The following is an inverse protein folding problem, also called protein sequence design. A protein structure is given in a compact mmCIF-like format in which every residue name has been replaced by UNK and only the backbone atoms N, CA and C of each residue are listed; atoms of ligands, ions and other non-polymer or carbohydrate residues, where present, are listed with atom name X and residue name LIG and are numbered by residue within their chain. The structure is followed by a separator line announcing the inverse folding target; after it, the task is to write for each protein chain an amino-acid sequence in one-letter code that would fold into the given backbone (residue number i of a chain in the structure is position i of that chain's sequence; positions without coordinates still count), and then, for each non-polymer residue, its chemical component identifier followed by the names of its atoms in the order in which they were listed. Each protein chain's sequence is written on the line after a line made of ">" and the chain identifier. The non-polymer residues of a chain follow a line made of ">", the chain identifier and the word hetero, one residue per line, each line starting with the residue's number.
data_IF_012049633276
#
_entry.id   IF_012049633276
#
_cell.length_a   1.000
_cell.length_b   1.000
_cell.length_c   1.000
_cell.angle_alpha   90.00
_cell.angle_beta   90.00
_cell.angle_gamma   90.00
#
_symmetry.space_group_name_H-M   'P 1'
#
loop_
_entity.id
_entity.type
_entity.pdbx_description
1 polymer ?
#
# COMPACT_ATOMS: atom_id res chain seq x y z
N UNK A 1 0.32 24.40 -4.18
CA UNK A 1 0.73 22.99 -3.70
C UNK A 1 1.67 22.13 -3.99
N UNK A 2 2.89 21.78 -3.21
CA UNK A 2 4.20 21.20 -3.62
C UNK A 2 3.73 19.52 -4.08
N UNK A 3 5.00 19.70 -4.83
CA UNK A 3 5.04 18.24 -5.57
C UNK A 3 5.98 17.55 -5.77
N UNK A 4 5.85 16.16 -5.09
CA UNK A 4 7.50 15.35 -5.58
C UNK A 4 7.22 14.82 -6.77
N UNK A 5 8.07 15.23 -7.47
CA UNK A 5 7.65 15.10 -8.81
C UNK A 5 8.33 13.89 -9.48
N UNK A 6 7.55 12.56 -10.78
CA UNK A 6 7.85 11.73 -11.05
C UNK A 6 9.25 11.24 -11.12
N UNK A 7 10.68 12.19 -10.91
CA UNK A 7 11.57 12.26 -11.52
C UNK A 7 12.45 12.30 -10.15
N UNK A 8 12.19 12.85 -9.28
CA UNK A 8 12.46 12.26 -7.64
C UNK A 8 12.14 10.29 -7.36
N UNK A 9 12.87 9.74 -7.41
CA UNK A 9 12.36 8.51 -7.05
C UNK A 9 14.01 8.03 -6.51
N UNK A 10 13.07 7.19 -5.63
CA UNK A 10 14.39 6.00 -4.84
C UNK A 10 13.53 4.58 -4.69
N UNK A 11 14.88 3.62 -4.98
CA UNK A 11 14.34 2.30 -4.82
C UNK A 11 14.43 1.58 -3.80
N UNK A 12 14.41 2.07 -2.82
CA UNK A 12 14.52 1.62 -1.39
C UNK A 12 13.51 2.18 -0.05
N UNK A 13 13.06 1.95 0.93
CA UNK A 13 12.35 2.21 1.82
C UNK A 13 13.20 2.70 2.66
N UNK A 14 14.48 3.73 3.28
CA UNK A 14 15.39 4.34 3.81
C UNK A 14 15.59 5.47 4.64
N UNK A 15 16.51 5.52 6.01
CA UNK A 15 16.37 6.83 6.32
C UNK A 15 17.60 7.59 5.55
N UNK A 16 18.56 6.86 4.85
CA UNK A 16 19.74 7.64 4.25
C UNK A 16 18.80 8.11 2.56
N UNK A 17 17.71 7.96 1.99
CA UNK A 17 17.33 8.99 0.82
C UNK A 17 17.38 10.01 1.26
N UNK A 18 17.79 10.92 0.40
CA UNK A 18 17.31 12.38 0.42
C UNK A 18 16.07 12.84 0.59
N UNK A 19 15.12 13.58 1.11
CA UNK A 19 13.85 14.25 0.50
C UNK A 19 14.02 15.02 -0.58
N UNK A 20 12.67 14.09 -1.52
CA UNK A 20 12.51 14.65 -2.73
C UNK A 20 11.60 16.22 -2.11
N UNK A 21 11.10 16.20 -0.98
CA UNK A 21 10.16 17.28 -0.92
C UNK A 21 10.14 17.14 1.05
N UNK A 22 9.91 18.40 1.39
CA UNK A 22 10.06 18.73 2.98
C UNK A 22 8.60 19.73 3.13
N UNK A 23 7.79 18.78 3.69
CA UNK A 23 6.31 19.33 4.07
C UNK A 23 5.68 19.53 5.78
N UNK A 24 4.97 20.75 5.91
CA UNK A 24 4.67 20.98 7.44
C UNK A 24 3.69 20.24 7.74
N UNK A 25 3.22 19.66 9.20
CA UNK A 25 2.47 18.81 9.02
C UNK A 25 0.42 19.93 8.85
N UNK A 26 -0.14 18.76 8.30
CA UNK A 26 -1.61 19.49 8.01
C UNK A 26 -1.63 20.08 6.29
N UNK A 27 -0.31 20.21 5.83
CA UNK A 27 -0.10 20.77 4.59
C UNK A 27 -0.49 19.74 3.28
N UNK A 28 -1.26 20.35 1.91
CA UNK A 28 -1.23 19.17 0.98
C UNK A 28 -0.52 19.34 0.11
N UNK A 29 0.05 17.97 -0.39
CA UNK A 29 0.90 18.10 -1.23
C UNK A 29 0.49 16.83 -2.38
N UNK A 30 1.04 16.97 -3.48
CA UNK A 30 1.01 15.84 -4.57
C UNK A 30 2.78 14.63 -4.78
N UNK A 31 2.60 13.85 -4.88
CA UNK A 31 3.33 12.60 -5.20
C UNK A 31 2.84 12.37 -6.81
N UNK A 32 3.74 12.39 -7.43
CA UNK A 32 4.01 11.18 -8.86
C UNK A 32 4.37 10.43 -9.19
N UNK A 33 3.99 9.48 -9.33
CA UNK A 33 4.58 7.95 -9.96
C UNK A 33 4.53 7.87 -11.41
N UNK A 34 5.87 6.82 -11.48
CA UNK A 34 5.92 6.81 -13.25
C UNK A 34 5.32 5.34 -13.40
N UNK A 35 5.33 5.24 -15.08
CA UNK A 35 4.47 4.09 -16.03
C UNK A 35 5.69 3.03 -15.30
N UNK A 36 5.97 2.58 -14.58
CA UNK A 36 7.49 1.40 -14.20
C UNK A 36 6.87 0.37 -14.86
N UNK A 37 5.96 -0.49 -15.52
CA UNK A 37 5.91 -1.48 -15.95
C UNK A 37 5.66 -1.31 -17.72
N UNK A 38 5.90 0.08 -18.45
CA UNK A 38 6.02 -0.04 -19.61
C UNK A 38 7.28 -0.28 -20.29
N UNK A 39 8.59 -0.66 -19.54
CA UNK A 39 9.61 -1.17 -20.38
C UNK A 39 10.09 -2.64 -19.23
N UNK A 40 9.09 -3.22 -18.74
CA UNK A 40 9.45 -4.49 -18.18
C UNK A 40 8.78 -5.72 -19.29
N UNK A 41 9.33 -5.90 -19.84
CA UNK A 41 8.69 -7.62 -20.81
C UNK A 41 8.78 -8.99 -19.70
N UNK A 42 9.45 -9.14 -18.91
CA UNK A 42 9.27 -10.29 -18.58
C UNK A 42 10.56 -10.65 -17.91
N UNK A 43 11.01 -11.65 -16.96
CA UNK A 43 11.92 -12.31 -16.25
C UNK A 43 13.08 -11.71 -17.15
N UNK A 44 13.14 -11.95 -18.50
CA UNK A 44 14.48 -11.61 -18.77
C UNK A 44 14.77 -10.36 -19.39
N UNK A 45 14.29 -9.33 -19.19
CA UNK A 45 13.90 -7.79 -19.21
C UNK A 45 15.58 -7.36 -19.07
N UNK A 46 16.04 -6.19 -19.75
CA UNK A 46 17.80 -5.56 -19.67
C UNK A 46 17.71 -5.40 -18.14
N UNK A 47 18.82 -5.00 -17.32
CA UNK A 47 19.27 -4.55 -16.00
C UNK A 47 18.50 -3.20 -15.75
N UNK A 48 18.57 -2.51 -16.75
CA UNK A 48 17.85 -0.64 -16.69
C UNK A 48 15.95 -1.34 -16.63
N UNK A 49 15.39 -1.31 -17.11
CA UNK A 49 13.98 -2.18 -17.30
C UNK A 49 13.68 -2.93 -15.48
N UNK A 50 14.72 -3.77 -14.95
CA UNK A 50 14.50 -4.22 -13.81
C UNK A 50 14.73 -3.28 -13.06
N UNK A 51 15.28 -2.61 -12.99
CA UNK A 51 16.20 -1.02 -11.99
C UNK A 51 15.09 -0.17 -11.81
N UNK A 52 14.42 0.12 -13.11
CA UNK A 52 12.97 1.14 -13.44
C UNK A 52 11.71 0.11 -12.56
N UNK A 53 11.65 -0.95 -12.83
CA UNK A 53 10.22 -1.73 -11.86
C UNK A 53 10.57 -1.58 -10.29
N UNK A 54 12.11 -1.10 -9.92
CA UNK A 54 11.90 -0.84 -8.38
C UNK A 54 11.69 0.44 -7.98
N UNK A 55 11.38 1.27 -8.75
CA UNK A 55 11.59 2.92 -8.69
C UNK A 55 10.32 2.93 -7.62
N UNK A 56 10.05 4.23 -6.49
CA UNK A 56 9.23 4.71 -6.03
C UNK A 56 9.57 6.19 -5.78
N UNK A 57 7.98 6.87 -5.39
CA UNK A 57 8.19 8.36 -5.31
C UNK A 57 8.37 8.47 -4.21
N UNK A 58 9.20 9.62 -3.77
CA UNK A 58 9.77 10.36 -2.45
C UNK A 58 10.87 10.27 -2.52
N UNK A 59 11.57 10.20 -1.36
CA UNK A 59 10.71 10.32 0.27
C UNK A 59 10.10 11.58 0.48
N UNK A 60 8.91 11.67 0.83
CA UNK A 60 8.62 13.05 1.32
C UNK A 60 8.62 12.89 3.06
N UNK A 61 9.56 14.18 3.20
CA UNK A 61 10.11 14.76 4.63
C UNK A 61 8.98 15.38 5.48
N UNK A 62 8.01 15.08 6.59
CA UNK A 62 7.61 15.80 7.63
C UNK A 62 8.20 16.27 8.52
N UNK A 63 7.60 17.66 8.63
CA UNK A 63 8.59 18.72 9.88
C UNK A 63 7.98 18.33 10.90
N UNK A 64 8.95 17.87 11.98
CA UNK A 64 8.36 17.82 13.34
C UNK A 64 8.31 16.16 13.59
N UNK A 65 8.03 15.59 12.73
CA UNK A 65 7.90 14.01 13.15
C UNK A 65 8.77 13.09 13.64
N UNK A 66 8.84 12.68 14.52
CA UNK A 66 10.14 11.99 15.61
C UNK A 66 9.57 10.58 15.68
N UNK A 67 10.77 9.30 15.97
CA UNK A 67 10.44 8.57 16.24
C UNK A 67 9.56 7.91 17.48
N UNK A 68 8.76 7.19 17.14
CA UNK A 68 7.43 6.63 18.38
C UNK A 68 6.24 7.50 17.79
N UNK A 69 6.16 8.29 17.22
CA UNK A 69 4.94 9.47 16.63
C UNK A 69 3.83 8.39 15.81
N UNK A 70 2.84 8.64 15.38
CA UNK A 70 2.24 8.05 14.15
C UNK A 70 2.04 9.26 13.20
N UNK A 71 2.21 8.62 11.93
CA UNK A 71 1.78 9.66 10.42
C UNK A 71 0.41 9.28 10.59
N UNK A 72 -0.89 10.53 10.14
CA UNK A 72 -1.99 10.14 9.90
C UNK A 72 -2.33 10.66 8.34
N UNK A 73 -1.55 9.91 7.00
CA UNK A 73 -1.86 9.83 6.12
C UNK A 73 -2.95 10.10 4.89
N UNK A 74 -3.82 10.94 5.03
CA UNK A 74 -5.06 11.27 4.35
C UNK A 74 -5.03 11.20 2.89
N UNK A 75 -5.59 10.05 2.27
CA UNK A 75 -5.50 9.91 0.65
C UNK A 75 -6.49 10.58 -0.13
N UNK A 76 -6.19 12.37 -0.05
CA UNK A 76 -7.13 13.25 -0.68
C UNK A 76 -8.21 12.40 -1.88
N UNK A 77 -7.00 12.43 -2.82
CA UNK A 77 -7.47 12.31 -4.36
C UNK A 77 -6.33 11.14 -5.18
N UNK A 78 -6.85 10.54 -6.24
CA UNK A 78 -5.67 9.80 -7.03
C UNK A 78 -6.41 10.05 -7.94
N UNK A 79 -5.48 10.81 -9.23
CA UNK A 79 -5.10 10.63 -10.56
C UNK A 79 -4.64 9.58 -11.26
N UNK A 80 -4.94 9.08 -12.63
CA UNK A 80 -4.80 8.28 -13.36
C UNK A 80 -3.92 9.49 -14.88
N UNK A 81 -2.47 10.03 -14.26
CA UNK A 81 -2.35 10.55 -15.83
C UNK A 81 -2.34 10.00 -17.23
N UNK A 82 -2.24 8.76 -16.95
CA UNK A 82 -2.16 7.88 -18.28
C UNK A 82 -3.31 7.37 -18.54
N UNK A 83 -4.32 7.35 -19.85
CA UNK A 83 -5.42 6.02 -20.48
C UNK A 83 -5.29 4.99 -20.58
N UNK A 84 -3.93 4.39 -20.19
CA UNK A 84 -3.26 2.72 -19.81
C UNK A 84 -2.80 2.66 -19.05
N UNK A 85 -2.93 1.10 -19.12
CA UNK A 85 -1.98 0.45 -17.81
C UNK A 85 -1.59 -1.16 -18.50
N UNK A 86 -1.00 -1.56 -17.71
CA UNK A 86 -0.55 -2.97 -18.10
C UNK A 86 -1.05 -4.14 -17.23
N UNK A 87 -1.13 -4.94 -17.64
CA UNK A 87 -1.78 -6.51 -16.84
C UNK A 87 -0.34 -7.90 -17.35
N UNK A 88 -0.07 -8.06 -15.96
CA UNK A 88 1.32 -9.39 -16.07
C UNK A 88 0.61 -10.69 -15.65
N UNK A 89 1.66 -11.60 -16.49
CA UNK A 89 1.25 -12.80 -15.97
C UNK A 89 2.23 -13.80 -16.22
N UNK A 90 3.01 -13.92 -15.20
CA UNK A 90 4.51 -14.77 -14.72
C UNK A 90 4.23 -16.11 -14.43
N UNK A 91 4.80 -16.80 -14.87
CA UNK A 91 4.96 -18.44 -14.63
C UNK A 91 5.45 -19.12 -13.19
N UNK A 92 4.25 -19.70 -12.29
CA UNK A 92 4.94 -19.65 -10.94
C UNK A 92 4.98 -18.57 -10.00
N UNK A 93 4.19 -17.74 -10.26
CA UNK A 93 3.88 -16.04 -9.32
C UNK A 93 2.10 -16.09 -9.23
N UNK A 94 2.04 -16.63 -7.95
CA UNK A 94 0.59 -15.72 -7.48
C UNK A 94 -0.04 -17.10 -7.81
N UNK A 95 -1.52 -17.37 -6.58
CA UNK A 95 -2.16 -18.48 -6.68
C UNK A 95 -2.33 -18.90 -8.31
N UNK A 96 -2.25 -18.29 -8.94
CA UNK A 96 -2.46 -18.57 -10.50
C UNK A 96 -1.23 -19.06 -11.43
N UNK A 97 -0.17 -18.74 -10.65
CA UNK A 97 0.85 -18.59 -11.25
C UNK A 97 0.96 -20.66 -11.70
N UNK A 98 0.55 -21.52 -11.48
CA UNK A 98 1.33 -23.22 -11.62
C UNK A 98 0.36 -23.20 -13.07
N UNK A 99 -0.12 -22.80 -13.32
CA UNK A 99 -1.49 -22.93 -15.12
C UNK A 99 -0.72 -21.90 -15.96
N UNK A 100 -0.07 -20.90 -15.62
CA UNK A 100 0.28 -19.80 -16.69
C UNK A 100 1.73 -20.62 -16.81
N UNK A 101 1.26 -21.13 -18.47
CA UNK A 101 2.29 -22.00 -19.26
C UNK A 101 3.65 -20.74 -19.85
N UNK A 102 3.70 -19.43 -19.65
CA UNK A 102 4.52 -18.41 -20.43
C UNK A 102 4.36 -17.42 -19.55
N UNK A 103 5.27 -16.37 -19.84
CA UNK A 103 4.57 -14.92 -19.06
C UNK A 103 3.83 -14.04 -20.52
N UNK A 104 3.36 -13.41 -20.11
CA UNK A 104 2.56 -12.76 -20.87
C UNK A 104 2.26 -11.31 -20.07
N UNK A 105 2.04 -10.16 -20.96
CA UNK A 105 1.84 -8.60 -20.64
C UNK A 105 1.04 -8.26 -21.57
N UNK A 106 -0.04 -7.48 -21.16
CA UNK A 106 -1.20 -6.92 -22.07
C UNK A 106 -1.01 -5.44 -21.88
N UNK A 107 -1.22 -4.33 -22.94
CA UNK A 107 -1.67 -3.36 -22.56
C UNK A 107 -3.12 -3.41 -22.41
N UNK A 108 -3.67 -2.45 -21.33
CA UNK A 108 -5.21 -2.49 -20.83
C UNK A 108 -5.44 -0.59 -21.53
N UNK A 109 -6.52 -0.03 -21.77
CA UNK A 109 -6.94 1.02 -21.89
C UNK A 109 -7.71 1.33 -20.50
N UNK A 110 -7.87 2.25 -20.11
CA UNK A 110 -8.60 3.02 -18.77
C UNK A 110 -8.97 3.99 -19.63
N UNK A 111 -10.75 4.07 -18.82
CA UNK A 111 -11.67 5.00 -19.22
C UNK A 111 -12.42 5.15 -18.14
N UNK A 112 -13.13 6.32 -18.34
CA UNK A 112 -14.14 6.81 -16.76
C UNK A 112 -15.02 5.52 -16.69
N UNK A 113 -15.71 4.67 -17.49
CA UNK A 113 -16.10 3.72 -17.52
C UNK A 113 -15.46 2.43 -16.47
N UNK A 114 -14.33 2.61 -16.75
CA UNK A 114 -13.72 1.29 -16.29
C UNK A 114 -12.01 0.53 -17.08
N UNK A 115 -11.42 -0.13 -16.72
CA UNK A 115 -10.63 -0.64 -17.78
C UNK A 115 -10.52 -1.86 -18.33
N UNK A 116 -10.62 -1.21 -19.86
CA UNK A 116 -11.03 -2.80 -20.94
C UNK A 116 -9.81 -3.27 -21.31
N UNK A 117 -10.04 -4.53 -20.54
CA UNK A 117 -9.26 -5.71 -21.16
C UNK A 117 -9.68 -6.30 -22.63
N UNK A 118 -8.75 -6.20 -23.44
CA UNK A 118 -9.11 -6.80 -24.63
C UNK A 118 -10.13 -6.71 -25.49
N UNK A 119 -11.07 -5.50 -25.41
CA UNK A 119 -12.13 -5.09 -26.21
C UNK A 119 -13.55 -6.13 -25.24
N UNK A 120 -12.74 -7.09 -24.88
CA UNK A 120 -13.86 -8.26 -24.27
C UNK A 120 -14.73 -7.76 -22.69
N UNK A 121 -14.06 -7.24 -21.70
CA UNK A 121 -15.05 -6.86 -20.79
C UNK A 121 -14.38 -5.55 -20.26
N UNK A 122 -15.27 -4.81 -19.69
CA UNK A 122 -14.79 -3.87 -19.07
C UNK A 122 -14.81 -4.08 -17.21
N UNK A 123 -13.82 -4.22 -16.83
CA UNK A 123 -13.43 -4.06 -15.22
C UNK A 123 -13.72 -2.70 -14.35
N UNK A 124 -14.05 -2.47 -13.06
CA UNK A 124 -14.63 -1.52 -12.22
C UNK A 124 -13.11 -0.78 -12.33
N UNK A 125 -13.60 0.29 -12.41
CA UNK A 125 -12.09 1.54 -11.81
C UNK A 125 -12.04 1.49 -10.29
N UNK A 126 -10.16 1.09 -9.93
CA UNK A 126 -10.46 1.17 -8.22
C UNK A 126 -8.83 1.55 -8.43
N UNK A 127 -8.81 3.13 -8.55
CA UNK A 127 -7.21 3.65 -8.11
C UNK A 127 -6.57 2.81 -6.88
N UNK A 128 -5.68 2.94 -6.73
CA UNK A 128 -5.02 2.75 -5.18
C UNK A 128 -3.56 2.39 -5.47
N UNK A 129 -2.90 3.08 -4.01
CA UNK A 129 -1.96 2.45 -3.80
C UNK A 129 -0.91 1.29 -3.19
N UNK A 130 -0.26 0.72 -3.85
CA UNK A 130 -0.22 -0.74 -3.69
C UNK A 130 1.35 -0.73 -2.78
N UNK A 131 2.63 0.29 -3.02
CA UNK A 131 3.18 0.54 -1.84
C UNK A 131 3.38 1.86 -0.95
N UNK A 132 2.84 1.59 0.25
CA UNK A 132 2.86 3.12 0.99
C UNK A 132 3.67 2.41 2.33
N UNK A 133 4.91 3.63 2.29
CA UNK A 133 5.97 3.13 3.48
C UNK A 133 6.74 4.51 4.13
N UNK A 134 7.28 4.38 4.90
CA UNK A 134 8.09 4.95 5.72
C UNK A 134 9.38 4.60 6.01
N UNK A 135 10.60 5.03 6.51
CA UNK A 135 12.10 5.28 6.59
C UNK A 135 11.62 3.64 7.65
N UNK A 136 12.08 2.34 7.36
CA UNK A 136 12.11 1.09 8.42
C UNK A 136 12.90 1.45 9.43
N UNK A 137 12.79 0.61 10.71
CA UNK A 137 13.44 0.87 11.99
C UNK A 137 15.07 0.25 11.50
N UNK A 138 15.01 -0.94 11.45
CA UNK A 138 16.72 -1.65 11.15
C UNK A 138 17.11 -1.43 9.89
N UNK A 139 17.19 -0.35 9.38
CA UNK A 139 17.80 0.19 8.24
C UNK A 139 17.41 0.21 6.69
N UNK A 140 17.91 0.01 5.44
CA UNK A 140 17.29 0.12 4.24
C UNK A 140 16.29 -1.40 4.07
N UNK A 141 15.19 -1.21 2.97
CA UNK A 141 14.70 -2.51 2.94
C UNK A 141 14.59 -2.07 1.32
N UNK A 142 14.22 -3.15 0.61
CA UNK A 142 14.24 -2.78 -0.72
C UNK A 142 12.90 -2.58 -1.55
N UNK A 143 12.63 -2.47 -2.41
CA UNK A 143 10.79 -1.95 -2.44
C UNK A 143 9.83 -2.37 -2.63
N UNK A 144 9.87 -3.89 -2.88
CA UNK A 144 9.27 -4.95 -2.68
C UNK A 144 8.93 -5.00 -1.02
N UNK A 145 9.52 -5.33 -0.52
CA UNK A 145 9.37 -5.49 1.70
C UNK A 145 8.21 -5.03 1.88
N UNK A 146 7.93 -5.62 3.03
CA UNK A 146 6.37 -5.40 3.71
C UNK A 146 7.07 -5.30 5.33
N UNK A 147 6.20 -5.03 5.92
CA UNK A 147 6.10 -4.54 7.44
C UNK A 147 5.44 -3.65 8.05
N UNK A 148 6.46 -3.50 9.29
CA UNK A 148 5.64 -2.84 10.30
C UNK A 148 5.50 -0.87 9.66
N UNK A 149 6.61 -0.68 8.91
CA UNK A 149 6.59 0.67 8.48
C UNK A 149 5.94 0.71 7.06
N UNK A 150 4.82 -0.07 6.70
CA UNK A 150 3.84 -0.32 5.58
C UNK A 150 4.74 -1.44 4.47
N UNK A 151 5.52 -0.43 3.41
CA UNK A 151 5.77 -0.79 2.18
C UNK A 151 4.37 -1.45 0.93
N UNK A 152 5.22 -2.68 0.77
CA UNK A 152 3.85 -3.54 -0.29
C UNK A 152 2.57 -4.14 0.51
N UNK A 153 2.10 -3.48 1.09
CA UNK A 153 1.11 -4.18 1.67
C UNK A 153 -0.32 -4.91 0.06
N UNK A 154 -0.33 -4.32 -0.52
CA UNK A 154 -1.28 -4.54 -1.23
C UNK A 154 -2.98 -4.49 -1.05
N UNK A 155 -3.18 -3.93 -0.16
CA UNK A 155 -4.87 -3.60 0.25
C UNK A 155 -5.11 -2.72 -0.52
N UNK A 156 -6.05 -2.98 -1.21
CA UNK A 156 -7.29 -2.50 -2.38
C UNK A 156 -7.96 -1.15 -1.66
N UNK A 157 -7.59 -0.94 -0.32
CA UNK A 157 -8.61 0.08 0.61
C UNK A 157 -7.37 1.56 0.40
N UNK A 158 -6.33 1.38 0.48
CA UNK A 158 -5.48 2.17 0.04
C UNK A 158 -5.76 3.39 -1.33
N UNK A 159 -6.72 4.23 -1.43
CA UNK A 159 -7.32 4.73 -2.26
C UNK A 159 -7.96 6.50 -1.77
N UNK A 160 -8.48 7.12 -2.94
CA UNK A 160 -9.28 8.08 -2.17
C UNK A 160 -10.03 8.22 -1.37
N UNK A 161 -9.80 8.95 -0.01
CA UNK A 161 -10.66 8.82 0.91
C UNK A 161 -10.68 8.01 1.78
N UNK A 162 -9.58 7.30 1.92
CA UNK A 162 -8.64 6.91 2.87
C UNK A 162 -8.25 7.20 3.65
N UNK A 163 -7.65 7.00 4.91
CA UNK A 163 -6.55 7.40 5.54
C UNK A 163 -5.49 5.55 6.40
N UNK A 164 -4.64 6.21 6.00
CA UNK A 164 -3.22 5.45 6.10
C UNK A 164 -2.54 5.92 7.86
N UNK A 165 -2.11 5.24 8.78
CA UNK A 165 -1.70 5.27 10.05
C UNK A 165 -0.32 4.63 9.70
N UNK A 166 1.00 5.30 9.99
CA UNK A 166 2.03 4.60 10.17
C UNK A 166 3.02 5.06 11.42
N UNK A 167 4.02 3.78 12.20
CA UNK A 167 4.47 4.39 12.78
C UNK A 167 5.80 4.90 12.65
N UNK A 168 6.22 5.77 12.97
CA UNK A 168 7.58 6.68 12.69
C UNK A 168 8.69 6.35 13.79
N UNK A 169 9.92 5.76 12.71
CA UNK A 169 11.24 5.41 13.21
C UNK A 169 11.97 5.80 12.69
N UNK A 170 12.03 7.01 12.10
CA UNK A 170 13.15 7.96 12.01
C UNK A 170 12.14 9.39 11.86
N UNK A 171 13.61 10.71 11.87
CA UNK A 171 12.67 11.66 12.00
C UNK A 171 12.19 12.00 10.49
N UNK A 172 10.90 12.83 10.89
CA UNK A 172 10.59 13.46 9.36
C UNK A 172 9.46 12.41 8.53
N UNK A 173 9.89 10.08 8.85
CA UNK A 173 8.84 9.75 9.00
C UNK A 173 9.34 9.26 6.94
N UNK A 174 9.74 10.22 6.30
CA UNK A 174 9.99 9.81 4.85
C UNK A 174 9.41 8.85 4.14
N UNK A 175 8.33 9.35 3.98
CA UNK A 175 6.82 8.49 3.27
C UNK A 175 7.20 8.69 1.80
N UNK A 176 7.00 7.01 1.27
CA UNK A 176 6.98 6.92 0.12
C UNK A 176 6.05 6.23 -0.50
N UNK A 177 6.06 6.30 -1.93
CA UNK A 177 4.91 5.68 -2.26
C UNK A 177 5.47 5.04 -3.57
N UNK A 178 4.48 3.77 -4.38
CA UNK A 178 4.40 3.06 -5.81
C UNK A 178 3.97 2.31 -6.03
N UNK A 179 4.02 1.18 -6.68
CA UNK A 179 3.22 0.06 -7.31
C UNK A 179 1.52 0.38 -7.59
N UNK A 180 1.47 1.18 -8.32
CA UNK A 180 0.08 2.16 -8.21
C UNK A 180 -0.47 1.47 -9.31
N UNK A 181 -1.63 0.72 -9.20
CA UNK A 181 -2.56 0.13 -10.11
C UNK A 181 -4.00 0.81 -10.46
N UNK A 182 -4.64 1.35 -11.32
CA UNK A 182 -5.72 1.48 -11.86
C UNK A 182 -6.66 0.60 -11.49
N UNK A 183 -6.34 -0.61 -11.10
CA UNK A 183 -7.37 -1.54 -10.68
C UNK A 183 -6.87 -2.64 -9.95
N UNK A 184 -7.14 -2.89 -9.03
CA UNK A 184 -6.29 -4.18 -8.50
C UNK A 184 -7.61 -5.18 -7.88
N UNK A 185 -7.33 -6.77 -7.38
CA UNK A 185 -8.16 -7.37 -6.65
C UNK A 185 -7.40 -8.26 -5.70
N UNK A 186 -8.52 -8.50 -4.32
CA UNK A 186 -7.47 -8.81 -3.22
C UNK A 186 -6.63 -10.07 -3.70
N UNK A 187 -5.61 -10.22 -2.98
CA UNK A 187 -4.44 -11.83 -3.53
C UNK A 187 -3.78 -11.52 -4.52
N UNK A 188 -3.85 -10.37 -5.64
CA UNK A 188 -3.10 -10.18 -6.72
C UNK A 188 -2.49 -11.28 -7.09
N UNK A 189 -3.89 -12.01 -8.03
CA UNK A 189 -3.44 -13.32 -7.86
C UNK A 189 -2.45 -14.26 -9.09
N UNK A 190 -2.11 -12.81 -9.95
CA UNK A 190 -0.50 -13.42 -10.82
C UNK A 190 0.70 -12.66 -10.49
N UNK A 191 0.68 -12.03 -9.46
CA UNK A 191 1.65 -11.00 -8.62
C UNK A 191 1.81 -9.71 -9.69
N UNK A 192 0.74 -9.25 -9.84
CA UNK A 192 0.64 -8.01 -11.02
C UNK A 192 -0.74 -7.63 -10.91
N UNK A 193 -1.12 -6.72 -11.05
CA UNK A 193 -2.88 -5.65 -11.42
C UNK A 193 -2.84 -5.02 -12.68
N UNK A 194 -3.67 -4.07 -12.91
CA UNK A 194 -3.41 -2.62 -13.62
C UNK A 194 -1.92 -2.40 -13.43
N UNK A 195 -1.00 -2.64 -13.56
CA UNK A 195 -0.07 -1.16 -13.49
C UNK A 195 0.05 -0.36 -14.55
N UNK A 196 0.13 0.79 -13.67
CA UNK A 196 0.15 2.01 -14.39
C UNK A 196 0.88 3.51 -13.40
N UNK A 197 0.69 4.88 -14.31
CA UNK A 197 1.56 5.85 -13.33
C UNK A 197 0.58 6.77 -12.56
N UNK A 198 0.32 6.96 -11.39
CA UNK A 198 -1.10 7.58 -10.76
C UNK A 198 -0.20 8.65 -9.75
N UNK A 199 -1.37 9.59 -9.60
CA UNK A 199 -0.49 11.05 -9.14
C UNK A 199 -1.91 10.96 -8.13
N UNK A 200 -1.05 10.95 -6.56
CA UNK A 200 -1.89 11.45 -5.52
C UNK A 200 -1.63 12.30 -4.79
N UNK A 201 -3.01 12.84 -4.22
CA UNK A 201 -2.72 14.41 -3.24
C UNK A 201 -3.20 13.68 -1.85
N UNK A 202 -2.22 14.34 -0.70
CA UNK A 202 -2.37 13.62 0.60
C UNK A 202 -2.33 15.17 1.27
N UNK A 203 -2.93 14.92 2.61
CA UNK A 203 -2.62 15.58 3.83
C UNK A 203 -1.86 14.60 4.58
N UNK A 204 -0.76 14.84 5.69
CA UNK A 204 -0.40 14.30 6.53
C UNK A 204 0.21 15.21 7.72
N UNK A 205 -0.66 14.85 8.86
CA UNK A 205 -0.55 14.98 10.24
C UNK A 205 0.63 14.02 11.15
N UNK A 206 0.83 14.69 11.98
CA UNK A 206 1.02 13.92 13.42
C UNK A 206 -0.17 13.32 14.21
N UNK A 207 -0.55 12.20 14.23
CA UNK A 207 -1.27 11.23 15.19
C UNK A 207 -1.36 12.12 17.11
N UNK A 208 -2.59 12.74 17.37
CA UNK A 208 -2.40 13.08 18.39
C UNK A 208 -2.98 12.19 19.65
N UNK A 209 -4.10 11.04 19.16
CA UNK A 209 -4.70 10.29 19.65
C UNK A 209 -4.93 9.16 19.07
N UNK A 210 -3.84 8.29 18.38
CA UNK A 210 -4.07 7.21 18.33
C UNK A 210 -2.27 7.15 17.39
N UNK A 211 -1.82 6.04 18.96
CA UNK A 211 -0.38 5.45 18.42
C UNK A 211 -0.48 3.81 17.74
N UNK A 212 0.28 3.80 16.65
CA UNK A 212 0.54 2.50 15.74
C UNK A 212 1.73 1.40 15.54
N UNK A 213 2.07 0.43 16.02
CA UNK A 213 3.07 -0.02 15.67
C UNK A 213 2.76 -0.86 14.90
N UNK A 214 1.78 -1.10 14.07
CA UNK A 214 1.24 -1.31 12.69
C UNK A 214 0.81 -0.53 11.72
N UNK A 215 0.73 -1.19 10.30
CA UNK A 215 0.14 -0.12 9.65
C UNK A 215 -1.24 -0.79 9.94
N UNK A 216 -2.15 0.47 9.66
CA UNK A 216 -3.73 0.40 9.92
C UNK A 216 -4.09 1.33 9.00
N UNK A 217 -5.09 1.23 8.13
CA UNK A 217 -5.92 1.86 7.07
C UNK A 217 -7.43 1.62 7.57
N UNK A 218 -8.29 3.06 7.83
CA UNK A 218 -9.19 3.54 7.49
C UNK A 218 -10.03 4.14 6.52
N UNK A 219 -11.27 3.92 6.46
CA UNK A 219 -12.16 4.21 5.31
C UNK A 219 -13.48 5.08 5.79
N UNK A 220 -14.19 5.34 4.75
CA UNK A 220 -15.73 6.12 5.72
C UNK A 220 -15.91 4.90 6.43
N UNK A 221 -15.83 3.47 6.34
CA UNK A 221 -16.91 2.45 6.87
C UNK A 221 -16.00 1.32 7.43
N UNK A 222 -14.86 1.51 7.30
CA UNK A 222 -14.46 0.60 7.56
C UNK A 222 -12.95 0.76 8.65
N UNK A 223 -12.72 -0.40 9.25
CA UNK A 223 -10.91 0.11 10.01
C UNK A 223 -9.98 -1.23 9.93
N UNK A 224 -9.18 -1.55 9.51
CA UNK A 224 -8.44 -2.14 9.07
C UNK A 224 -7.13 -2.48 9.52
N UNK A 225 -6.63 -2.81 10.22
CA UNK A 225 -4.79 -3.52 10.67
C UNK A 225 -4.43 -4.62 9.77
N UNK A 226 -3.07 -4.15 9.28
CA UNK A 226 -2.88 -5.01 8.35
C UNK A 226 -1.27 -6.03 9.27
N UNK A 227 -0.89 -7.36 9.08
CA UNK A 227 -0.09 -8.38 8.91
C UNK A 227 0.73 -8.89 7.87
N UNK A 228 1.71 -9.41 7.61
CA UNK A 228 2.54 -9.89 6.98
C UNK A 228 3.27 -11.49 7.58
N UNK A 229 3.34 -12.27 6.54
CA UNK A 229 4.19 -13.40 7.22
C UNK A 229 4.19 -14.48 6.30
N UNK A 230 5.05 -15.29 6.48
CA UNK A 230 6.14 -16.77 5.30
C UNK A 230 4.97 -17.55 4.93
N UNK A 231 3.99 -17.23 5.64
CA UNK A 231 2.33 -18.00 5.46
C UNK A 231 0.67 -17.24 5.20
N UNK A 232 -0.23 -17.36 4.60
CA UNK A 232 -1.30 -16.17 5.17
C UNK A 232 -1.92 -16.66 6.42
N UNK A 233 -1.69 -17.46 7.24
CA UNK A 233 -2.04 -17.53 8.55
C UNK A 233 -1.19 -17.19 9.34
N UNK A 234 0.22 -17.16 9.32
CA UNK A 234 1.09 -15.98 10.05
C UNK A 234 0.34 -14.57 9.97
N UNK A 235 0.77 -14.23 8.65
CA UNK A 235 0.14 -13.24 8.43
C UNK A 235 -1.28 -12.54 8.94
N UNK A 236 -2.71 -13.29 8.94
CA UNK A 236 -3.54 -13.64 9.37
C UNK A 236 -3.37 -13.14 10.62
N UNK A 237 -2.97 -13.88 11.18
CA UNK A 237 -2.67 -14.00 12.85
C UNK A 237 -1.90 -12.77 13.49
N UNK A 238 -0.72 -11.90 12.78
CA UNK A 238 -0.57 -10.56 13.02
C UNK A 238 -1.89 -9.77 12.92
N UNK A 239 -2.42 -9.75 11.66
CA UNK A 239 -3.09 -8.85 11.16
C UNK A 239 -4.57 -8.48 12.53
N UNK A 240 -5.07 -9.75 12.73
CA UNK A 240 -6.11 -10.01 14.01
C UNK A 240 -5.49 -9.67 15.26
N UNK A 241 -4.42 -9.53 16.09
CA UNK A 241 -3.32 -9.56 17.17
C UNK A 241 -3.35 -8.28 16.85
N UNK A 242 -2.91 -7.43 15.67
CA UNK A 242 -3.01 -5.58 16.14
C UNK A 242 -4.45 -5.00 15.96
N UNK A 243 -5.34 -6.23 15.67
CA UNK A 243 -7.08 -5.45 15.44
C UNK A 243 -7.44 -5.54 17.14
N UNK A 244 -6.87 -6.83 17.72
CA UNK A 244 -7.07 -7.16 19.57
C UNK A 244 -6.69 -6.22 20.12
N UNK A 245 -4.94 -5.84 19.96
CA UNK A 245 -4.20 -4.86 20.65
C UNK A 245 -5.35 -3.41 20.26
N UNK A 246 -5.14 -3.03 18.99
CA UNK A 246 -6.55 -1.73 18.48
C UNK A 246 -7.86 -1.89 19.11
N UNK A 247 -8.63 -2.47 19.91
CA UNK A 247 -9.96 -2.83 20.35
C UNK A 247 -9.31 -2.82 21.83
N UNK A 248 -8.79 -3.34 22.15
CA UNK A 248 -8.14 -3.30 23.93
C UNK A 248 -7.28 -1.85 24.28
N UNK A 249 -6.82 -1.10 23.49
CA UNK A 249 -6.37 0.36 23.91
C UNK A 249 -8.09 1.34 23.93
N UNK A 250 -8.40 0.81 22.67
CA UNK A 250 -9.82 2.29 21.95
C UNK A 250 -10.73 2.28 23.14
N UNK A 251 -11.29 0.76 23.63
CA UNK A 251 -12.70 0.04 24.42
C UNK A 251 -12.25 0.15 25.63
N UNK A 252 -10.81 0.07 25.71
CA UNK A 252 -10.64 -0.17 27.59
C UNK A 252 -11.35 -1.41 28.10
N UNK A 253 -11.09 -2.72 26.88
CA UNK A 253 -11.63 -4.10 27.19
C UNK A 253 -10.69 -5.01 27.73
N UNK A 254 -10.69 -5.88 27.92
CA UNK A 254 -9.39 -6.90 28.09
C UNK A 254 -9.54 -7.85 26.79
N UNK A 255 -7.83 -8.85 26.86
CA UNK A 255 -8.19 -9.32 25.38
C UNK A 255 -9.40 -10.49 25.15
N UNK A 256 -9.40 -10.82 25.55
CA UNK A 256 -10.80 -12.07 25.06
C UNK A 256 -11.85 -11.40 25.28
N UNK A 257 -12.38 -9.77 25.66
CA UNK A 257 -13.62 -9.37 25.01
C UNK A 257 -13.37 -9.06 23.78
N UNK A 258 -12.20 -8.34 23.06
CA UNK A 258 -11.12 -8.42 21.93
C UNK A 258 -11.74 -8.56 21.14
N UNK A 259 -11.15 -10.30 21.42
CA UNK A 259 -11.13 -11.49 20.11
C UNK A 259 -12.34 -12.25 20.26
N UNK A 260 -13.48 -11.83 21.36
CA UNK A 260 -14.75 -12.45 21.20
C UNK A 260 -15.36 -11.57 19.91
N UNK A 261 -15.21 -9.61 20.19
CA UNK A 261 -16.12 -9.12 19.56
C UNK A 261 -15.11 -9.30 17.89
N UNK A 262 -13.93 -9.46 17.93
CA UNK A 262 -13.20 -9.67 16.34
C UNK A 262 -13.77 -11.00 15.44
N UNK A 263 -14.23 -12.26 16.36
CA UNK A 263 -14.49 -13.31 15.73
C UNK A 263 -16.19 -13.06 15.23
N UNK A 264 -16.58 -12.07 16.15
CA UNK A 264 -18.13 -11.61 15.41
C UNK A 264 -18.37 -10.74 14.28
N UNK A 265 -16.93 -9.70 14.20
CA UNK A 265 -17.52 -8.59 13.72
C UNK A 265 -16.12 -8.48 12.47
N UNK A 266 -14.99 -9.08 12.44
CA UNK A 266 -14.34 -9.15 11.79
C UNK A 266 -13.81 -10.15 10.22
N UNK A 267 -13.72 -9.33 8.94
CA UNK A 267 -13.63 -9.97 7.78
C UNK A 267 -11.62 -10.08 7.73
N UNK A 268 -11.26 -11.24 7.63
CA UNK A 268 -9.72 -11.43 6.96
C UNK A 268 -9.80 -11.50 5.44
N UNK A 269 -8.89 -10.52 5.14
CA UNK A 269 -9.00 -10.28 3.77
C UNK A 269 -7.60 -10.32 3.61
N UNK A 270 -7.51 -11.12 1.90
CA UNK A 270 -6.02 -11.25 1.44
C UNK A 270 -5.44 -9.67 0.75
N UNK A 271 -4.47 -9.59 1.38
CA UNK A 271 -3.51 -8.35 0.05
C UNK A 271 -2.92 -9.12 -1.30
N UNK A 272 -1.59 -9.27 -0.69
CA UNK A 272 -1.01 -10.00 -1.53
C UNK A 272 -0.62 -11.41 -1.02
N UNK A 273 -1.50 -12.07 -2.36
CA UNK A 273 -0.92 -13.55 -2.37
C UNK A 273 0.22 -14.21 -3.25
N UNK A 274 1.17 -13.53 -3.87
CA UNK A 274 2.26 -13.61 -4.97
C UNK A 274 3.42 -14.58 -4.58
N UNK A 275 3.57 -13.97 -3.49
CA UNK A 275 4.81 -14.30 -3.00
C UNK A 275 5.10 -13.83 -1.27
N UNK A 276 5.81 -14.49 -0.64
CA UNK A 276 5.96 -14.12 0.80
C UNK A 276 7.27 -13.47 1.25
N UNK A 277 7.00 -12.32 1.83
CA UNK A 277 6.04 -12.80 2.98
C UNK A 277 4.45 -11.93 2.36
N UNK A 278 3.72 -13.24 2.42
CA UNK A 278 2.28 -12.59 1.99
C UNK A 278 1.76 -11.40 3.34
N UNK A 279 0.96 -11.00 2.64
CA UNK A 279 -0.23 -10.12 3.72
C UNK A 279 -1.46 -9.68 3.81
N UNK A 280 -1.86 -9.98 4.72
CA UNK A 280 -3.29 -9.86 5.24
C UNK A 280 -3.31 -9.34 5.81
N UNK A 281 -5.15 -8.61 6.01
CA UNK A 281 -5.81 -7.63 6.67
C UNK A 281 -7.12 -8.11 7.84
N UNK A 282 -7.65 -7.96 8.76
CA UNK A 282 -8.43 -7.51 9.62
C UNK A 282 -9.28 -6.61 9.46
N UNK A 283 -10.64 -6.54 8.81
CA UNK A 283 -11.45 -5.76 8.68
C UNK A 283 -12.47 -5.58 9.48
N UNK A 284 -12.77 -4.48 10.16
CA UNK A 284 -14.39 -4.20 11.08
C UNK A 284 -15.09 -3.07 10.85
N UNK A 285 -16.18 -3.03 10.95
CA UNK A 285 -16.65 -1.95 10.76
C UNK A 285 -16.51 -0.74 11.66
N UNK A 286 -16.30 0.55 11.55
CA UNK A 286 -16.14 1.58 12.28
C UNK A 286 -16.44 1.66 13.23
N UNK A 287 -18.26 1.36 13.67
CA UNK A 287 -18.71 1.61 14.28
C UNK A 287 -18.49 0.95 15.82
N UNK A 288 -17.91 -0.18 15.60
CA UNK A 288 -17.42 -1.60 16.61
C UNK A 288 -16.20 -0.65 17.27
N UNK A 289 -15.80 0.28 16.91
CA UNK A 289 -14.46 0.79 17.63
C UNK A 289 -15.39 1.81 18.08
N UNK A 290 -16.11 2.69 18.01
CA UNK A 290 -16.73 3.64 17.97
C UNK A 290 -17.44 3.57 20.11
N UNK A 291 -17.17 4.25 20.99
CA UNK A 291 -17.37 4.63 21.99
C UNK A 291 -18.54 5.75 22.28
#
# INVERSE_FOLDING_TARGET
>A
MQTATKDQLCTSFSADNAPSLRVQPGETFIMETNDRFATYDGPGSSTEALDILKTMAGPVYIEGAKPGDTLKIEVLDITLPLDYGWIGATPGRGPLGDRIPEFRKAKVKITSQGVVFKDKVTMPLRPMIGRIGLAPEDGPLPSGAKGAFGGGMGNTQIATGSTVYLPVFHEGGLLTIGDCHAAMGDGEATASAVECALDATFRVTISEDLQVTRPMVETETEVMTTGEGETMEEAAKVALNAMADLMVDRLSIDYTDAAMLIACSADVRTGIAGHAPFTMRAAVPRSVLSV
#
